data_IF_909654415781
#
_entry.id   IF_909654415781
#
_cell.length_a   1.000
_cell.length_b   1.000
_cell.length_c   1.000
_cell.angle_alpha   90.00
_cell.angle_beta   90.00
_cell.angle_gamma   90.00
#
_symmetry.space_group_name_H-M   'P 1'
#
loop_
_entity.id
_entity.type
_entity.pdbx_description
1 polymer ?
#
# COMPACT_ATOMS: atom_id res chain seq x y z
N UNK A 1 -31.22 19.24 -4.77
CA UNK A 1 -30.18 18.54 -5.12
C UNK A 1 -29.61 18.93 -6.47
N UNK A 2 -28.19 19.37 -5.84
CA UNK A 2 -27.61 19.54 -7.62
C UNK A 2 -26.34 18.84 -7.73
N UNK A 3 -26.33 18.25 -8.65
CA UNK A 3 -25.01 17.04 -9.22
C UNK A 3 -23.65 17.98 -8.48
N UNK A 4 -23.12 17.54 -7.51
CA UNK A 4 -21.69 17.48 -7.08
C UNK A 4 -20.77 17.03 -7.85
N UNK A 5 -20.29 17.24 -8.96
CA UNK A 5 -18.83 16.68 -9.26
C UNK A 5 -18.50 15.05 -9.11
N UNK A 6 -19.14 14.28 -9.93
CA UNK A 6 -18.20 13.06 -9.95
C UNK A 6 -16.78 13.51 -10.44
N UNK A 7 -15.55 13.70 -9.83
CA UNK A 7 -14.45 13.51 -9.71
C UNK A 7 -13.86 12.55 -10.29
N UNK A 8 -14.33 11.78 -11.53
CA UNK A 8 -13.35 10.81 -11.70
C UNK A 8 -12.04 10.45 -12.09
N UNK A 9 -11.21 10.71 -10.71
CA UNK A 9 -10.09 10.12 -10.67
C UNK A 9 -9.69 8.97 -10.07
N UNK A 10 -9.91 8.04 -10.84
CA UNK A 10 -9.50 6.62 -10.39
C UNK A 10 -8.33 6.78 -11.51
N UNK A 11 -7.58 6.99 -10.77
CA UNK A 11 -5.98 6.94 -11.31
C UNK A 11 -5.48 5.91 -10.52
N UNK A 12 -5.52 4.65 -11.76
CA UNK A 12 -4.32 2.98 -11.30
C UNK A 12 -3.14 3.95 -11.50
N UNK A 13 -2.11 3.55 -10.30
CA UNK A 13 -0.78 3.23 -10.00
C UNK A 13 -0.47 2.40 -9.93
N UNK A 14 0.18 1.33 -10.35
CA UNK A 14 0.93 -0.15 -9.83
C UNK A 14 2.05 0.35 -10.20
N UNK A 15 3.37 0.02 -9.16
CA UNK A 15 4.35 0.37 -9.31
C UNK A 15 5.10 -1.17 -9.74
N UNK A 16 6.53 -1.48 -10.22
CA UNK A 16 6.75 -2.65 -10.85
C UNK A 16 7.03 -3.26 -9.17
N UNK A 17 6.81 -4.64 -9.40
CA UNK A 17 7.64 -5.28 -8.72
C UNK A 17 6.66 -6.29 -8.19
N UNK A 18 7.03 -7.50 -7.21
CA UNK A 18 5.99 -8.72 -6.95
C UNK A 18 5.52 -8.46 -5.28
N UNK A 19 4.30 -8.66 -4.87
CA UNK A 19 3.52 -8.30 -3.46
C UNK A 19 4.02 -9.54 -2.65
N UNK A 20 4.34 -9.20 -1.29
CA UNK A 20 5.06 -10.61 -0.57
C UNK A 20 6.48 -10.09 -0.69
N UNK A 21 6.77 -9.56 -1.96
CA UNK A 21 8.72 -9.86 -1.78
C UNK A 21 8.87 -8.29 -2.07
N UNK A 22 8.50 -7.21 -2.91
CA UNK A 22 9.25 -6.24 -3.31
C UNK A 22 8.57 -5.09 -2.86
N UNK A 23 9.17 -3.62 -2.58
CA UNK A 23 8.09 -3.00 -2.38
C UNK A 23 7.25 -2.47 -3.40
N UNK A 24 5.96 -2.35 -3.13
CA UNK A 24 4.67 -2.16 -3.77
C UNK A 24 4.05 -0.82 -3.78
N UNK A 25 3.67 0.19 -4.59
CA UNK A 25 2.97 1.15 -4.42
C UNK A 25 1.50 0.85 -5.19
N UNK A 26 0.95 1.36 -4.82
CA UNK A 26 -0.93 1.12 -5.59
C UNK A 26 -1.72 2.14 -5.31
N UNK A 27 -1.94 3.01 -6.31
CA UNK A 27 -3.01 3.88 -5.98
C UNK A 27 -3.95 3.46 -6.70
N UNK A 28 -5.20 3.76 -5.76
CA UNK A 28 -6.96 3.18 -6.58
C UNK A 28 -7.70 3.76 -5.57
N UNK A 29 -9.19 4.52 -6.49
CA UNK A 29 -9.82 5.17 -5.65
C UNK A 29 -9.71 5.88 -4.54
N UNK A 30 -8.38 6.99 -5.20
CA UNK A 30 -7.90 7.84 -4.01
C UNK A 30 -7.06 7.42 -2.83
N UNK A 31 -6.89 6.15 -2.74
CA UNK A 31 -6.36 5.49 -1.55
C UNK A 31 -4.85 4.90 -2.31
N UNK A 32 -3.89 5.59 -1.73
CA UNK A 32 -2.51 5.65 -1.83
C UNK A 32 -2.15 4.34 -0.93
N UNK A 33 -1.91 2.72 -1.29
CA UNK A 33 -1.33 2.02 -0.37
C UNK A 33 0.26 1.36 -0.98
N UNK A 34 0.89 1.00 0.15
CA UNK A 34 2.51 0.55 0.26
C UNK A 34 2.30 -0.34 0.82
N UNK A 35 2.56 -1.58 0.14
CA UNK A 35 3.32 -2.39 0.95
C UNK A 35 4.58 -2.49 1.01
N UNK A 36 5.46 -2.35 2.08
CA UNK A 36 6.73 -2.01 2.47
C UNK A 36 7.38 -3.56 3.49
N UNK A 37 8.71 -3.40 3.19
CA UNK A 37 9.77 -4.36 3.74
C UNK A 37 9.82 -3.58 5.24
N UNK A 38 10.29 -4.27 6.13
CA UNK A 38 10.44 -3.60 8.01
C UNK A 38 11.32 -2.16 7.41
N UNK A 39 12.42 -2.22 6.81
CA UNK A 39 13.40 -1.28 6.91
C UNK A 39 12.83 -0.05 6.68
N UNK A 40 12.11 -0.05 5.06
CA UNK A 40 11.24 0.85 4.41
C UNK A 40 10.11 1.29 5.25
N UNK A 41 9.26 0.27 6.00
CA UNK A 41 8.08 1.33 7.10
C UNK A 41 8.75 1.68 8.04
N UNK A 42 10.11 1.50 8.97
CA UNK A 42 10.37 2.20 9.82
C UNK A 42 10.64 3.43 9.79
N UNK A 43 11.29 3.71 8.29
CA UNK A 43 11.53 4.83 8.08
C UNK A 43 10.89 5.69 7.28
N UNK A 44 9.77 5.06 6.50
CA UNK A 44 8.53 6.04 6.24
C UNK A 44 8.23 6.76 7.29
N UNK A 45 8.01 5.87 8.47
CA UNK A 45 7.16 7.19 9.84
C UNK A 45 5.98 7.26 9.73
N UNK A 46 5.55 5.85 8.77
CA UNK A 46 3.77 6.17 8.48
C UNK A 46 3.52 4.62 9.44
N UNK A 47 2.20 5.30 9.71
CA UNK A 47 1.28 4.02 10.33
C UNK A 47 0.82 2.79 9.39
N UNK A 48 1.10 1.59 9.87
CA UNK A 48 0.57 0.26 9.11
C UNK A 48 0.73 -1.11 10.06
N UNK A 49 0.09 -1.91 9.67
CA UNK A 49 0.11 -3.33 9.75
C UNK A 49 0.89 -3.90 9.47
N UNK A 50 1.78 -5.05 10.12
CA UNK A 50 2.07 -6.43 9.55
C UNK A 50 0.98 -7.35 8.91
N UNK A 51 1.68 -7.52 7.74
CA UNK A 51 0.87 -8.69 7.43
C UNK A 51 1.69 -10.03 7.19
N UNK A 52 0.76 -10.86 7.97
CA UNK A 52 1.13 -12.09 8.10
C UNK A 52 1.36 -13.32 7.06
N UNK A 53 2.76 -13.38 6.97
CA UNK A 53 3.17 -14.51 5.83
C UNK A 53 2.51 -16.15 6.72
N UNK A 54 1.43 -16.61 6.45
CA UNK A 54 1.26 -18.07 6.66
C UNK A 54 2.11 -18.84 6.72
N UNK A 55 3.06 -19.12 7.66
CA UNK A 55 3.91 -19.75 8.39
C UNK A 55 5.26 -20.34 7.57
N UNK A 56 5.95 -19.31 6.56
CA UNK A 56 7.27 -19.90 6.55
C UNK A 56 8.36 -18.84 6.66
N UNK A 57 8.85 -20.16 7.70
CA UNK A 57 9.66 -19.69 8.68
C UNK A 57 11.25 -18.53 7.66
N UNK A 58 11.15 -18.31 6.20
CA UNK A 58 11.85 -17.30 5.72
C UNK A 58 11.12 -16.30 4.87
N UNK A 59 10.03 -15.92 5.00
CA UNK A 59 9.35 -14.98 4.39
C UNK A 59 9.87 -13.46 5.37
N UNK A 60 10.29 -12.70 4.54
CA UNK A 60 10.56 -11.23 5.75
C UNK A 60 9.19 -10.23 6.04
N UNK A 61 9.48 -9.40 6.92
CA UNK A 61 8.31 -9.52 7.85
C UNK A 61 7.68 -8.02 6.25
N UNK A 62 6.33 -7.84 6.29
CA UNK A 62 5.91 -6.80 5.31
C UNK A 62 4.43 -5.98 5.80
N UNK A 63 5.12 -5.16 5.54
CA UNK A 63 3.64 -3.77 6.35
C UNK A 63 2.69 -2.95 5.10
N UNK A 64 1.62 -3.52 5.53
CA UNK A 64 0.76 -2.79 4.62
C UNK A 64 0.67 -1.12 5.01
N UNK A 65 0.12 -0.11 4.57
CA UNK A 65 0.04 1.28 4.91
C UNK A 65 -1.28 1.51 3.93
N UNK A 66 -2.18 2.54 4.74
CA UNK A 66 -3.10 2.80 3.71
C UNK A 66 -3.28 4.31 3.92
N UNK A 67 -3.40 5.26 2.72
CA UNK A 67 -2.75 7.11 3.30
C UNK A 67 -4.42 7.03 2.21
N UNK A 68 -5.07 8.22 2.85
CA UNK A 68 -6.15 8.50 2.56
C UNK A 68 -6.10 10.13 2.46
N UNK A 69 -6.26 10.55 1.64
CA UNK A 69 -6.37 12.08 1.25
C UNK A 69 -7.42 12.80 3.05
#
# INVERSE_FOLDING_TARGET
MPLSVLVERDILLISEGRSGVDNVYTLHNGVLRLELDKNSFERAGLDGKPIRSGGRKHVKERYDIAVHP
#
